data_IF_844091395971
#
_entry.id   IF_844091395971
#
_cell.length_a   1.000
_cell.length_b   1.000
_cell.length_c   1.000
_cell.angle_alpha   90.00
_cell.angle_beta   90.00
_cell.angle_gamma   90.00
#
_symmetry.space_group_name_H-M   'P 1'
#
loop_
_entity.id
_entity.type
_entity.pdbx_description
1 polymer ?
#
# COMPACT_ATOMS: atom_id res chain seq x y z
N UNK A 1 -22.29 42.17 -0.74
CA UNK A 1 -21.33 40.91 -1.13
C UNK A 1 -21.56 40.53 -2.77
N UNK A 2 -20.95 41.26 -3.53
CA UNK A 2 -21.26 41.00 -5.03
C UNK A 2 -20.48 39.80 -5.30
N UNK A 3 -20.96 38.45 -5.53
CA UNK A 3 -20.50 37.16 -6.03
C UNK A 3 -20.00 37.33 -7.80
N UNK A 4 -18.61 37.29 -7.46
CA UNK A 4 -17.90 37.99 -8.94
C UNK A 4 -18.58 36.77 -10.23
N UNK A 5 -19.43 36.90 -10.74
CA UNK A 5 -19.93 35.90 -12.00
C UNK A 5 -18.73 35.65 -12.78
N UNK A 6 -18.30 34.73 -13.02
CA UNK A 6 -17.12 33.94 -13.54
C UNK A 6 -17.64 33.84 -15.35
N UNK A 7 -16.92 34.40 -16.10
CA UNK A 7 -17.41 34.15 -17.45
C UNK A 7 -16.89 33.13 -17.62
N UNK A 8 -17.80 32.17 -18.45
CA UNK A 8 -17.35 30.87 -19.11
C UNK A 8 -16.29 30.77 -20.44
N UNK A 9 -14.95 30.77 -20.84
CA UNK A 9 -14.10 31.10 -21.44
C UNK A 9 -14.32 30.05 -22.83
N UNK A 10 -15.43 29.22 -22.70
CA UNK A 10 -15.50 28.63 -24.23
C UNK A 10 -17.15 29.23 -24.85
N UNK A 11 -17.71 29.56 -24.19
CA UNK A 11 -18.63 29.98 -25.06
C UNK A 11 -19.35 31.48 -24.22
N UNK A 12 -17.94 32.39 -24.01
CA UNK A 12 -18.82 33.54 -23.08
C UNK A 12 -19.68 34.08 -22.52
N UNK A 13 -20.35 33.01 -21.89
CA UNK A 13 -21.74 33.35 -20.63
C UNK A 13 -21.24 33.38 -19.50
N UNK A 14 -22.18 34.27 -18.92
CA UNK A 14 -21.93 33.74 -17.23
C UNK A 14 -22.02 32.39 -17.24
N UNK A 15 -21.30 32.25 -15.66
CA UNK A 15 -21.71 31.32 -15.19
C UNK A 15 -21.79 31.83 -13.56
N UNK A 16 -22.67 30.96 -13.27
CA UNK A 16 -22.96 30.64 -11.14
C UNK A 16 -22.42 30.23 -10.91
N UNK A 17 -21.03 30.73 -10.43
CA UNK A 17 -20.08 29.94 -9.69
C UNK A 17 -19.15 29.03 -10.23
N UNK A 18 -19.18 28.61 -11.24
CA UNK A 18 -18.31 27.74 -11.86
C UNK A 18 -17.37 28.26 -13.03
N UNK A 19 -16.29 27.51 -13.10
CA UNK A 19 -15.34 27.96 -14.46
C UNK A 19 -15.88 27.95 -15.75
N UNK A 20 -16.54 26.83 -16.17
CA UNK A 20 -17.46 26.43 -17.08
C UNK A 20 -18.91 25.96 -16.68
N UNK A 21 -19.87 26.07 -18.07
CA UNK A 21 -21.20 25.38 -18.20
C UNK A 21 -21.22 23.51 -17.76
N UNK A 22 -21.89 22.88 -17.74
CA UNK A 22 -21.77 21.28 -17.79
C UNK A 22 -21.91 21.16 -19.04
N UNK A 23 -22.60 21.45 -20.08
CA UNK A 23 -22.83 21.48 -21.53
C UNK A 23 -21.80 21.90 -22.35
N UNK A 24 -20.55 23.19 -21.44
CA UNK A 24 -19.30 22.94 -22.37
C UNK A 24 -18.49 22.69 -22.14
N UNK A 25 -18.03 22.00 -20.89
CA UNK A 25 -17.23 21.07 -20.91
C UNK A 25 -16.76 19.60 -21.56
N UNK A 26 -15.97 19.41 -22.03
CA UNK A 26 -15.97 18.57 -23.16
C UNK A 26 -14.56 18.25 -23.53
N UNK A 27 -14.13 17.09 -23.68
CA UNK A 27 -12.99 15.96 -24.09
C UNK A 27 -12.38 16.17 -25.17
N UNK A 28 -11.39 16.87 -25.44
CA UNK A 28 -10.92 16.81 -26.69
C UNK A 28 -11.10 15.86 -27.89
N UNK A 29 -10.58 14.54 -26.80
CA UNK A 29 -10.11 13.90 -27.70
C UNK A 29 -11.69 12.11 -27.92
N UNK A 30 -12.68 12.70 -27.18
CA UNK A 30 -13.90 12.01 -27.59
C UNK A 30 -14.51 12.53 -29.05
N UNK A 31 -15.63 11.52 -29.65
CA UNK A 31 -16.03 11.80 -31.17
C UNK A 31 -17.01 12.71 -30.74
N UNK A 32 -17.55 13.46 -31.28
CA UNK A 32 -18.33 14.93 -31.48
C UNK A 32 -19.83 14.21 -31.05
N UNK A 33 -20.22 12.89 -31.41
CA UNK A 33 -21.41 12.37 -31.73
C UNK A 33 -21.48 11.38 -30.30
N UNK A 34 -20.61 11.22 -29.63
CA UNK A 34 -20.70 10.70 -28.35
C UNK A 34 -20.86 11.76 -26.96
N UNK A 35 -20.99 12.72 -27.39
CA UNK A 35 -20.91 13.62 -26.41
C UNK A 35 -22.07 14.02 -25.39
N UNK A 36 -23.09 13.08 -26.21
CA UNK A 36 -24.41 12.99 -25.85
C UNK A 36 -25.54 11.28 -25.91
N UNK A 37 -24.68 10.56 -26.39
CA UNK A 37 -25.49 9.63 -26.36
C UNK A 37 -24.96 7.76 -25.89
N UNK A 38 -24.26 8.22 -25.19
CA UNK A 38 -23.35 6.73 -24.59
C UNK A 38 -23.63 6.67 -23.08
N UNK A 39 -24.57 7.33 -22.25
CA UNK A 39 -25.09 5.94 -21.18
C UNK A 39 -24.49 5.90 -20.44
N UNK A 40 -23.10 5.65 -19.76
CA UNK A 40 -22.42 5.29 -18.63
C UNK A 40 -21.26 5.71 -17.73
N UNK A 41 -20.79 6.98 -18.15
CA UNK A 41 -19.29 7.56 -17.90
C UNK A 41 -19.64 9.06 -17.80
N UNK A 42 -20.65 9.84 -17.11
CA UNK A 42 -21.01 11.21 -16.85
C UNK A 42 -20.25 11.84 -15.50
N UNK A 43 -19.78 11.00 -14.44
CA UNK A 43 -19.84 11.92 -13.49
C UNK A 43 -18.29 12.85 -13.28
N UNK A 44 -17.44 12.71 -13.65
CA UNK A 44 -16.33 13.55 -13.16
C UNK A 44 -15.47 14.04 -14.88
N UNK A 45 -14.94 15.08 -15.00
CA UNK A 45 -14.44 15.62 -15.68
C UNK A 45 -12.97 15.80 -15.00
N UNK A 46 -11.78 15.52 -15.31
CA UNK A 46 -10.03 15.91 -15.09
C UNK A 46 -9.35 17.18 -15.70
N UNK A 47 -9.16 17.83 -14.71
CA UNK A 47 -8.39 19.07 -15.18
C UNK A 47 -7.28 18.57 -15.15
N UNK A 48 -6.34 18.61 -16.70
CA UNK A 48 -5.02 18.68 -16.79
C UNK A 48 -4.45 19.79 -18.07
N UNK A 49 -3.24 20.56 -17.79
CA UNK A 49 -2.75 21.63 -18.09
C UNK A 49 -3.78 22.71 -18.82
N UNK A 50 -5.05 22.74 -17.98
CA UNK A 50 -6.28 24.22 -18.04
C UNK A 50 -7.00 23.27 -19.20
N UNK A 51 -7.09 21.91 -20.05
CA UNK A 51 -7.98 21.33 -20.88
C UNK A 51 -8.36 20.37 -19.61
N UNK A 52 -10.14 20.14 -20.21
CA UNK A 52 -10.65 19.34 -19.57
C UNK A 52 -11.15 17.61 -20.30
N UNK A 53 -10.40 16.58 -19.48
CA UNK A 53 -10.71 15.57 -19.93
C UNK A 53 -11.38 14.22 -19.41
N UNK A 54 -12.33 13.47 -20.40
CA UNK A 54 -13.45 12.03 -19.11
C UNK A 54 -11.93 11.10 -18.16
N UNK A 55 -12.69 10.66 -17.78
CA UNK A 55 -11.83 9.78 -17.07
C UNK A 55 -10.89 8.65 -17.83
N UNK A 56 -11.44 8.41 -19.30
CA UNK A 56 -10.35 7.80 -20.01
C UNK A 56 -8.97 8.34 -20.47
N UNK A 57 -9.45 9.26 -21.34
CA UNK A 57 -8.25 10.15 -21.74
C UNK A 57 -7.72 10.53 -20.79
N UNK A 58 -7.79 10.80 -19.26
CA UNK A 58 -7.45 11.65 -18.33
C UNK A 58 -6.24 10.96 -18.02
N UNK A 59 -6.77 9.45 -18.21
CA UNK A 59 -5.62 8.40 -17.85
C UNK A 59 -4.91 7.74 -18.12
N UNK A 60 -4.83 8.34 -19.88
CA UNK A 60 -3.71 7.71 -20.61
C UNK A 60 -2.52 9.34 -20.50
N UNK A 61 -2.82 10.33 -20.37
CA UNK A 61 -1.98 11.11 -19.52
C UNK A 61 -0.77 10.46 -18.21
N UNK A 62 0.28 10.26 -18.75
CA UNK A 62 1.46 9.14 -17.82
C UNK A 62 1.66 10.48 -16.99
N UNK A 63 1.61 11.77 -17.21
CA UNK A 63 1.97 12.62 -15.85
C UNK A 63 1.35 12.64 -15.01
N UNK A 64 -0.05 12.22 -15.41
CA UNK A 64 -1.27 12.25 -14.60
C UNK A 64 -1.15 10.81 -13.22
N UNK A 65 -0.18 9.92 -13.51
CA UNK A 65 0.06 8.68 -12.99
C UNK A 65 1.18 8.56 -11.43
N UNK A 66 0.15 7.40 -10.47
CA UNK A 66 0.70 7.39 -9.28
C UNK A 66 2.46 6.85 -9.91
N UNK A 67 3.34 6.97 -8.65
CA UNK A 67 4.69 6.90 -8.86
C UNK A 67 4.80 5.37 -8.14
N UNK A 68 3.55 4.81 -7.56
CA UNK A 68 3.51 3.50 -6.57
C UNK A 68 3.09 2.33 -7.71
N UNK A 69 2.09 2.78 -8.15
CA UNK A 69 1.13 1.84 -8.57
C UNK A 69 0.66 2.00 -10.26
N UNK A 70 1.29 3.00 -11.19
CA UNK A 70 1.24 3.54 -12.39
C UNK A 70 -0.24 3.77 -12.79
N UNK A 71 -1.17 4.10 -11.79
CA UNK A 71 -2.32 4.67 -12.35
C UNK A 71 -2.87 5.83 -12.08
N UNK A 72 -3.31 6.41 -13.01
CA UNK A 72 -3.90 7.83 -12.91
C UNK A 72 -4.68 8.26 -11.55
N UNK A 73 -4.23 9.58 -11.30
CA UNK A 73 -4.89 10.03 -9.80
C UNK A 73 -5.84 10.95 -9.97
N UNK A 74 -7.02 10.49 -9.66
CA UNK A 74 -8.42 10.86 -9.86
C UNK A 74 -8.46 11.81 -8.97
N UNK A 75 -8.64 11.65 -7.73
CA UNK A 75 -8.93 12.39 -6.47
C UNK A 75 -7.99 13.47 -6.12
N UNK A 76 -7.36 12.87 -4.89
CA UNK A 76 -5.91 13.50 -3.84
C UNK A 76 -4.56 12.64 -4.49
N UNK A 77 -3.85 13.83 -4.28
CA UNK A 77 -2.04 13.24 -4.56
C UNK A 77 -1.25 13.79 -3.03
N UNK A 78 -0.22 13.01 -2.58
CA UNK A 78 0.74 13.51 -2.18
C UNK A 78 1.80 14.01 -3.18
N UNK A 79 2.67 14.96 -3.14
CA UNK A 79 4.08 14.87 -3.73
C UNK A 79 5.03 15.13 -1.78
N UNK A 80 6.49 14.21 -2.70
CA UNK A 80 7.44 14.61 -1.54
C UNK A 80 8.42 15.61 -2.22
N UNK A 81 8.60 16.29 -1.11
CA UNK A 81 9.63 17.65 -1.11
C UNK A 81 10.66 17.47 -1.92
N UNK A 82 11.29 16.03 -1.61
CA UNK A 82 13.12 15.58 -2.28
C UNK A 82 12.57 14.91 -3.80
N UNK A 83 11.28 14.80 -4.26
CA UNK A 83 10.96 14.25 -5.37
C UNK A 83 9.72 15.15 -5.95
N UNK A 84 9.69 16.20 -5.88
CA UNK A 84 8.45 17.25 -6.62
C UNK A 84 8.28 16.79 -7.87
N UNK A 85 8.69 16.02 -8.68
CA UNK A 85 8.05 15.27 -10.01
C UNK A 85 7.53 14.18 -9.77
N UNK A 86 6.81 13.31 -8.74
CA UNK A 86 6.77 12.24 -8.29
C UNK A 86 5.20 12.28 -7.69
N UNK A 87 4.26 11.98 -8.32
CA UNK A 87 2.89 11.91 -7.76
C UNK A 87 2.96 11.11 -7.25
N UNK A 88 2.14 10.57 -5.90
CA UNK A 88 1.40 9.14 -5.32
C UNK A 88 0.30 9.35 -4.94
N UNK A 89 -0.69 8.44 -4.95
CA UNK A 89 -2.09 8.22 -3.88
C UNK A 89 -1.09 8.09 -2.68
N UNK A 90 -2.12 8.72 -1.66
CA UNK A 90 -1.43 8.42 -0.44
C UNK A 90 -0.89 7.00 0.32
N UNK A 91 -2.04 6.44 -0.04
CA UNK A 91 -2.13 5.21 0.54
C UNK A 91 -0.62 4.49 -0.37
N UNK A 92 0.13 4.51 -1.79
CA UNK A 92 0.60 4.06 -2.37
C UNK A 92 2.16 4.37 -1.38
N UNK A 93 1.72 6.05 -1.44
CA UNK A 93 3.65 6.49 -0.98
C UNK A 93 3.47 5.81 0.50
N UNK A 94 2.40 5.81 0.80
CA UNK A 94 2.97 5.12 2.93
C UNK A 94 3.11 3.90 2.45
N UNK A 95 2.97 2.69 1.26
CA UNK A 95 3.55 1.84 1.23
C UNK A 95 5.13 1.93 1.20
N UNK A 96 5.30 2.85 0.21
CA UNK A 96 6.18 2.98 -0.38
C UNK A 96 7.57 3.40 1.49
N UNK A 97 6.88 4.32 1.49
CA UNK A 97 7.78 5.16 2.77
C UNK A 97 8.05 4.08 3.97
N UNK A 98 6.74 3.13 3.98
CA UNK A 98 7.38 1.85 5.12
C UNK A 98 8.17 0.92 4.65
N UNK A 99 7.61 0.42 3.63
CA UNK A 99 8.80 -1.00 3.00
C UNK A 99 9.10 -0.98 2.13
N UNK A 100 9.57 0.35 1.17
CA UNK A 100 10.01 0.69 -0.45
C UNK A 100 9.41 -0.23 -1.39
N UNK A 101 8.09 -0.63 -1.03
CA UNK A 101 7.39 -1.61 -2.55
C UNK A 101 6.93 -0.65 -3.07
N UNK A 102 6.63 -0.95 -4.44
CA UNK A 102 5.73 -0.74 -5.23
C UNK A 102 4.91 -1.44 -6.14
N UNK A 103 3.36 -1.42 -6.01
CA UNK A 103 2.54 -1.80 -6.20
C UNK A 103 2.71 -1.82 -8.47
N UNK A 104 3.23 -1.38 -8.74
CA UNK A 104 3.37 -0.93 -10.17
C UNK A 104 3.15 -2.14 -11.24
N UNK A 105 1.81 -2.28 -11.86
CA UNK A 105 1.54 -3.14 -12.81
C UNK A 105 2.65 -3.20 -14.13
N UNK A 106 3.21 -4.62 -13.97
CA UNK A 106 3.97 -4.43 -15.72
C UNK A 106 3.23 -4.44 -16.63
N UNK A 107 1.86 -4.77 -17.12
CA UNK A 107 1.12 -4.44 -17.93
C UNK A 107 0.34 -3.21 -18.11
N UNK A 108 0.15 -2.30 -19.33
CA UNK A 108 -1.03 -1.38 -19.63
C UNK A 108 -2.00 -2.02 -19.83
N UNK A 109 -2.95 -1.48 -19.46
CA UNK A 109 -4.70 -2.36 -19.82
C UNK A 109 -4.83 -1.93 -21.39
N UNK A 110 -5.66 -2.31 -21.41
CA UNK A 110 -6.49 -2.16 -22.81
C UNK A 110 -7.36 -1.05 -22.38
N UNK A 111 -7.60 -0.36 -23.47
CA UNK A 111 -9.01 1.16 -23.66
C UNK A 111 -9.86 0.97 -22.31
N UNK A 112 -10.19 -0.25 -23.14
CA UNK A 112 -11.92 -0.77 -22.65
C UNK A 112 -11.90 -1.50 -21.66
N UNK A 113 -10.37 -1.66 -21.03
CA UNK A 113 -10.70 -2.95 -19.37
C UNK A 113 -10.11 -1.44 -18.52
N UNK A 114 -9.44 -0.42 -18.93
CA UNK A 114 -8.69 0.76 -17.93
C UNK A 114 -9.70 0.82 -16.60
N UNK A 115 -10.78 1.70 -17.23
CA UNK A 115 -11.49 1.36 -15.58
C UNK A 115 -11.67 0.64 -14.95
N UNK A 116 -11.63 -0.47 -15.15
CA UNK A 116 -11.85 -1.73 -14.36
C UNK A 116 -10.91 -2.27 -13.50
N UNK A 117 -9.63 -1.96 -14.39
CA UNK A 117 -8.53 -2.51 -14.12
C UNK A 117 -7.80 -1.08 -12.94
N UNK A 118 -8.03 0.13 -13.14
CA UNK A 118 -7.76 0.72 -12.10
C UNK A 118 -8.32 0.68 -10.68
N UNK A 119 -9.99 0.54 -11.21
CA UNK A 119 -10.41 0.19 -9.55
C UNK A 119 -9.81 -1.39 -8.98
N UNK A 120 -9.89 -2.10 -9.76
CA UNK A 120 -9.28 -3.34 -9.06
C UNK A 120 -7.82 -3.12 -8.93
N UNK A 121 -7.00 -2.11 -9.26
CA UNK A 121 -5.84 -1.68 -8.62
C UNK A 121 -5.96 -0.99 -7.29
N UNK A 122 -6.92 0.36 -6.92
CA UNK A 122 -7.10 0.86 -6.34
C UNK A 122 -7.55 -0.22 -5.18
N UNK A 123 -8.48 -1.06 -5.42
CA UNK A 123 -9.28 -2.10 -4.01
C UNK A 123 -7.60 -2.71 -3.60
N UNK A 124 -6.93 -3.08 -4.12
CA UNK A 124 -5.45 -3.77 -3.93
C UNK A 124 -4.56 -3.25 -3.08
N UNK A 125 -4.41 -1.44 -3.50
CA UNK A 125 -3.60 -0.80 -2.80
C UNK A 125 -4.21 -0.31 -1.54
N UNK A 126 -5.53 -0.49 -1.58
CA UNK A 126 -6.23 0.03 0.09
C UNK A 126 -6.67 -1.32 0.97
N UNK A 127 -6.09 -2.76 -0.10
CA UNK A 127 -6.44 -3.80 1.11
C UNK A 127 -4.81 -3.94 1.47
N UNK A 128 -3.77 -4.02 0.87
CA UNK A 128 -2.42 -3.89 1.27
C UNK A 128 -2.03 -2.90 2.74
N UNK A 129 -2.39 -1.84 2.10
CA UNK A 129 -2.37 -0.94 2.97
C UNK A 129 -3.16 -0.96 4.23
N UNK A 130 -4.37 -1.26 4.62
CA UNK A 130 -4.94 -1.36 5.40
C UNK A 130 -4.43 -2.71 6.36
N UNK A 131 -4.12 -4.06 5.68
CA UNK A 131 -3.87 -4.93 6.46
C UNK A 131 -2.34 -4.63 6.94
N UNK A 132 -1.54 -4.26 6.15
CA UNK A 132 -0.21 -4.06 6.75
C UNK A 132 0.10 -3.05 7.97
N UNK A 133 -0.68 -1.71 7.72
CA UNK A 133 -0.57 -1.57 8.92
C UNK A 133 -1.39 -1.86 10.02
N UNK A 134 -3.00 -2.49 9.87
CA UNK A 134 -3.04 -3.23 10.97
C UNK A 134 -2.26 -3.71 11.92
N UNK A 135 -1.46 -4.90 11.01
CA UNK A 135 -0.77 -5.66 11.61
C UNK A 135 0.30 -5.03 12.26
N UNK A 136 1.06 -4.11 11.74
CA UNK A 136 2.20 -3.32 12.02
C UNK A 136 1.66 -2.49 13.23
N UNK A 137 0.75 -1.86 12.92
CA UNK A 137 -0.24 -1.52 14.56
C UNK A 137 -0.25 -2.17 15.69
N UNK A 138 -0.68 -3.14 15.76
CA UNK A 138 -0.53 -4.60 16.90
C UNK A 138 0.91 -5.17 16.94
N UNK A 139 1.57 -5.28 15.68
CA UNK A 139 3.04 -5.63 16.64
C UNK A 139 3.57 -4.76 17.03
N UNK A 140 3.91 -3.22 16.86
CA UNK A 140 4.18 -2.12 17.79
C UNK A 140 3.13 -2.26 19.41
N UNK A 141 1.65 -1.98 18.94
CA UNK A 141 1.46 -2.53 20.48
C UNK A 141 2.35 -3.54 21.25
N UNK A 142 1.76 -4.29 21.10
CA UNK A 142 2.63 -5.99 21.67
C UNK A 142 3.81 -5.35 22.03
N UNK A 143 5.05 -4.80 21.28
CA UNK A 143 6.35 -4.04 22.12
C UNK A 143 6.37 -3.25 23.16
N UNK A 144 5.22 -2.34 22.84
CA UNK A 144 5.28 -1.09 23.44
C UNK A 144 4.67 -1.77 25.03
N UNK A 145 3.97 -2.64 24.97
CA UNK A 145 2.93 -3.18 26.26
C UNK A 145 4.14 -4.13 26.65
N UNK A 146 4.81 -4.44 26.05
CA UNK A 146 5.80 -5.78 26.74
C UNK A 146 7.51 -4.88 27.26
N UNK A 147 7.46 -3.38 26.75
CA UNK A 147 8.79 -2.62 27.64
C UNK A 147 7.85 -2.37 28.92
N UNK A 148 6.44 -1.70 28.98
CA UNK A 148 5.60 -1.71 30.10
C UNK A 148 5.90 -2.31 31.04
N UNK A 149 5.58 -3.85 30.62
CA UNK A 149 4.98 -4.84 31.96
C UNK A 149 6.43 -5.34 32.19
N UNK A 150 7.81 -5.91 31.49
CA UNK A 150 8.62 -5.80 32.03
C UNK A 150 9.39 -4.70 33.03
N UNK A 151 9.24 -3.55 32.96
CA UNK A 151 9.60 -2.00 33.84
C UNK A 151 8.64 -2.21 35.11
N UNK A 152 7.27 -2.49 35.17
CA UNK A 152 6.52 -2.66 36.15
C UNK A 152 6.97 -4.04 37.15
N UNK A 153 8.00 -4.99 36.56
CA UNK A 153 7.97 -6.15 36.72
C UNK A 153 6.76 -7.34 36.80
N UNK A 154 5.75 -7.38 36.05
CA UNK A 154 4.77 -8.22 35.75
C UNK A 154 4.59 -9.28 34.71
N UNK A 155 5.05 -10.28 35.55
CA UNK A 155 5.38 -11.03 34.45
C UNK A 155 5.02 -12.08 33.45
N UNK A 156 3.53 -12.42 34.82
CA UNK A 156 2.59 -13.24 33.95
C UNK A 156 1.79 -12.30 32.74
N UNK A 157 1.61 -11.13 32.62
CA UNK A 157 1.39 -10.12 31.56
C UNK A 157 2.63 -10.63 30.85
N UNK A 158 3.87 -9.91 30.88
CA UNK A 158 4.59 -9.64 29.79
C UNK A 158 4.64 -11.24 29.32
N UNK A 159 4.46 -12.83 30.11
CA UNK A 159 4.98 -13.61 29.13
C UNK A 159 3.43 -14.00 28.45
N UNK A 160 2.49 -13.25 28.78
CA UNK A 160 1.06 -13.24 27.70
C UNK A 160 1.35 -12.64 26.61
N UNK A 161 1.81 -11.24 26.88
CA UNK A 161 1.75 -10.37 25.84
C UNK A 161 3.07 -10.97 24.57
N UNK A 162 4.33 -11.69 25.19
CA UNK A 162 5.28 -12.17 24.27
C UNK A 162 4.65 -13.14 23.42
N UNK A 163 3.77 -14.18 24.37
CA UNK A 163 2.96 -14.84 23.59
C UNK A 163 2.49 -14.50 21.81
N UNK A 164 1.77 -13.45 22.47
CA UNK A 164 0.58 -12.44 21.46
C UNK A 164 1.50 -12.17 20.03
N UNK A 165 2.65 -11.66 20.56
CA UNK A 165 4.31 -11.24 19.56
C UNK A 165 4.32 -12.58 18.76
N UNK A 166 5.13 -13.54 19.43
CA UNK A 166 4.89 -14.42 19.14
C UNK A 166 3.56 -15.38 17.84
N UNK A 167 2.63 -15.12 18.13
CA UNK A 167 1.64 -15.25 16.85
C UNK A 167 1.47 -14.09 15.70
N UNK A 168 1.92 -12.79 16.30
CA UNK A 168 2.23 -12.30 14.84
C UNK A 168 3.51 -12.63 14.05
N UNK A 169 4.27 -13.12 14.28
CA UNK A 169 5.73 -13.91 13.86
C UNK A 169 5.13 -15.06 13.32
N UNK A 170 4.50 -15.83 13.79
CA UNK A 170 3.92 -17.00 13.19
C UNK A 170 3.40 -17.00 12.03
N UNK A 171 2.08 -15.89 12.17
CA UNK A 171 0.97 -15.47 10.71
C UNK A 171 2.27 -14.66 9.69
N UNK A 172 3.08 -13.99 9.84
CA UNK A 172 4.09 -13.65 9.03
C UNK A 172 4.96 -14.65 8.55
N UNK A 173 5.49 -15.16 9.06
CA UNK A 173 6.29 -16.85 8.61
C UNK A 173 5.55 -17.65 7.41
N UNK A 174 4.11 -18.11 8.13
CA UNK A 174 3.43 -18.98 7.33
C UNK A 174 2.91 -17.78 6.08
N UNK A 175 2.84 -16.52 5.95
CA UNK A 175 2.23 -15.86 4.77
C UNK A 175 3.63 -16.15 3.67
N UNK A 176 5.10 -16.08 4.57
CA UNK A 176 6.08 -16.09 3.56
C UNK A 176 6.59 -17.37 3.02
N UNK A 177 6.00 -18.18 3.71
CA UNK A 177 6.02 -19.96 3.49
C UNK A 177 5.66 -20.28 2.58
N UNK A 178 4.13 -19.58 2.79
CA UNK A 178 3.06 -19.69 1.51
C UNK A 178 3.64 -19.24 0.27
N UNK A 179 4.38 -17.87 -0.13
CA UNK A 179 4.41 -17.45 -1.20
C UNK A 179 5.79 -18.09 -1.78
N UNK A 180 5.97 -18.77 -0.87
CA UNK A 180 7.64 -19.50 -1.41
C UNK A 180 7.40 -21.29 -1.64
N UNK A 181 6.11 -21.62 -1.39
CA UNK A 181 6.15 -22.79 -1.86
C UNK A 181 5.31 -22.34 -3.11
N UNK A 182 4.64 -21.08 -3.48
CA UNK A 182 4.13 -20.93 -5.33
C UNK A 182 5.87 -20.92 -5.76
N UNK A 183 6.64 -20.22 -5.34
CA UNK A 183 7.69 -19.57 -6.11
C UNK A 183 8.93 -20.59 -6.40
N UNK A 184 8.73 -21.54 -5.84
CA UNK A 184 9.55 -22.78 -5.85
C UNK A 184 8.71 -23.35 -7.84
N UNK A 185 7.76 -23.35 -7.43
CA UNK A 185 7.31 -24.27 -9.30
C UNK A 185 7.19 -23.66 -10.07
N UNK A 186 7.98 -22.01 -10.36
CA UNK A 186 8.44 -21.18 -10.88
C UNK A 186 10.19 -20.61 -11.01
N UNK A 187 10.43 -22.05 -10.33
CA UNK A 187 11.85 -21.98 -9.98
C UNK A 187 12.53 -20.83 -9.16
N UNK A 188 11.82 -20.62 -8.42
CA UNK A 188 12.15 -18.83 -7.77
C UNK A 188 12.38 -19.29 -6.02
N UNK A 189 13.47 -18.71 -5.56
CA UNK A 189 12.81 -18.99 -3.89
C UNK A 189 13.03 -17.66 -3.40
N UNK A 190 12.21 -17.77 -1.69
CA UNK A 190 12.71 -16.11 -1.13
C UNK A 190 14.14 -16.27 -0.18
N UNK A 191 14.94 -15.64 -0.55
CA UNK A 191 16.04 -15.13 0.36
C UNK A 191 15.03 -14.00 1.49
N UNK A 192 14.88 -14.84 2.34
CA UNK A 192 14.95 -14.16 4.02
C UNK A 192 15.17 -15.02 5.43
N UNK A 193 15.90 -16.14 4.82
CA UNK A 193 16.82 -16.82 5.91
C UNK A 193 17.12 -16.67 6.95
N UNK A 194 17.62 -14.96 6.85
CA UNK A 194 19.19 -14.19 7.03
C UNK A 194 18.22 -13.30 8.11
N UNK A 195 17.13 -12.65 8.09
CA UNK A 195 15.85 -11.70 8.76
C UNK A 195 15.46 -12.62 9.49
N UNK A 196 14.52 -13.92 8.88
CA UNK A 196 14.07 -14.40 10.52
C UNK A 196 14.68 -15.36 11.33
N UNK A 197 16.10 -15.79 11.00
CA UNK A 197 16.73 -16.13 12.32
C UNK A 197 17.45 -14.87 12.90
N UNK A 198 17.47 -13.75 12.57
CA UNK A 198 17.72 -12.49 13.11
C UNK A 198 16.44 -12.38 14.15
N UNK A 199 15.07 -12.52 13.58
CA UNK A 199 14.25 -12.48 14.55
C UNK A 199 13.91 -13.44 15.66
N UNK A 200 14.45 -14.87 15.32
CA UNK A 200 14.48 -15.64 16.30
C UNK A 200 15.38 -15.52 17.40
N UNK A 201 16.44 -15.37 16.81
CA UNK A 201 17.85 -15.01 17.93
C UNK A 201 17.00 -13.94 18.86
N UNK A 202 16.71 -12.39 18.38
CA UNK A 202 16.21 -11.45 19.34
C UNK A 202 14.97 -11.67 20.02
N UNK A 203 14.11 -13.01 19.51
CA UNK A 203 12.86 -13.32 20.38
C UNK A 203 13.40 -14.88 21.92
N UNK A 204 14.90 -15.16 21.20
CA UNK A 204 15.34 -16.00 22.61
C UNK A 204 16.08 -14.88 23.40
N UNK A 205 17.15 -14.30 22.96
CA UNK A 205 17.90 -12.95 23.95
C UNK A 205 16.81 -12.20 24.11
N UNK A 206 15.20 -11.55 23.93
CA UNK A 206 14.18 -11.47 25.05
C UNK A 206 13.85 -12.43 26.38
N UNK A 207 13.17 -13.76 26.14
CA UNK A 207 13.11 -14.14 26.46
C UNK A 207 13.93 -14.47 27.88
N UNK A 208 15.05 -14.68 26.85
CA UNK A 208 16.76 -14.64 28.40
C UNK A 208 16.74 -13.41 29.43
N UNK A 209 16.23 -12.24 28.76
CA UNK A 209 16.36 -11.06 29.61
C UNK A 209 15.12 -11.32 30.61
N UNK A 210 14.20 -11.83 30.92
CA UNK A 210 13.16 -11.85 31.23
C UNK A 210 13.08 -12.81 32.73
N UNK A 211 14.17 -13.74 31.97
CA UNK A 211 14.84 -14.78 33.10
C UNK A 211 15.84 -14.29 34.06
N UNK A 212 16.66 -12.97 34.00
CA UNK A 212 17.54 -12.58 34.27
C UNK A 212 16.92 -11.71 35.76
N UNK A 213 17.61 -12.30 37.20
CA UNK A 213 17.00 -11.66 38.24
C UNK A 213 17.64 -10.08 38.49
N UNK A 214 16.78 -9.46 38.93
CA UNK A 214 17.18 -8.09 39.02
C UNK A 214 18.19 -7.50 38.83
N UNK A 215 19.07 -7.06 37.71
CA UNK A 215 19.95 -6.29 37.51
C UNK A 215 19.23 -4.69 37.56
N UNK A 216 20.46 -4.26 38.02
CA UNK A 216 19.95 -2.33 37.82
C UNK A 216 19.42 -1.88 36.93
N UNK A 217 17.80 -1.36 36.99
CA UNK A 217 16.38 -0.93 36.38
C UNK A 217 17.14 0.08 35.05
N UNK A 218 18.13 0.77 35.09
CA UNK A 218 18.86 1.82 33.58
C UNK A 218 19.72 0.59 33.03
N UNK A 219 20.03 -0.67 33.28
CA UNK A 219 20.77 -1.33 32.34
C UNK A 219 19.86 -2.07 31.36
N UNK A 220 19.16 -2.77 31.70
CA UNK A 220 18.20 -3.99 31.27
C UNK A 220 17.27 -2.80 30.07
N UNK A 221 17.04 -1.71 30.79
CA UNK A 221 15.86 -1.06 29.74
C UNK A 221 16.55 -1.08 28.38
N UNK A 222 17.90 -0.35 28.50
CA UNK A 222 18.57 -0.29 27.35
C UNK A 222 19.16 -1.38 26.24
N UNK A 223 18.95 -2.15 26.74
CA UNK A 223 19.36 -4.06 26.38
C UNK A 223 17.80 -3.94 26.13
N UNK A 224 16.78 -4.12 26.92
CA UNK A 224 15.45 -4.03 26.32
C UNK A 224 14.91 -2.96 24.66
N UNK A 225 15.40 -2.09 24.62
CA UNK A 225 15.37 -0.91 23.65
C UNK A 225 15.47 -1.12 22.44
N UNK A 226 17.29 -1.27 22.54
CA UNK A 226 17.74 -2.23 21.43
C UNK A 226 17.72 -3.47 20.78
N UNK A 227 16.94 -4.27 21.91
CA UNK A 227 16.31 -5.56 21.11
C UNK A 227 14.86 -5.30 20.36
N UNK A 228 13.83 -4.41 20.91
CA UNK A 228 12.51 -4.34 20.36
C UNK A 228 13.11 -3.24 18.85
N UNK A 229 13.67 -2.66 19.37
CA UNK A 229 14.54 -1.67 17.80
C UNK A 229 14.80 -2.87 17.01
N UNK A 230 15.44 -3.82 17.30
CA UNK A 230 16.06 -4.68 16.24
C UNK A 230 15.01 -5.80 15.94
N UNK A 231 13.95 -5.85 16.58
CA UNK A 231 12.40 -6.54 16.48
C UNK A 231 11.80 -5.66 14.93
N UNK A 232 11.08 -4.54 15.46
CA UNK A 232 10.90 -3.37 14.64
C UNK A 232 11.27 -3.52 13.58
N UNK A 233 12.68 -3.21 13.22
CA UNK A 233 13.57 -2.96 11.87
C UNK A 233 13.55 -4.82 11.17
N UNK A 234 13.98 -5.83 11.97
CA UNK A 234 13.46 -7.18 11.19
C UNK A 234 12.19 -7.58 11.02
N UNK A 235 11.15 -7.05 11.88
CA UNK A 235 9.13 -7.42 10.95
C UNK A 235 9.40 -6.49 9.88
N UNK A 236 9.92 -5.39 10.15
CA UNK A 236 9.58 -4.80 8.64
C UNK A 236 10.42 -4.85 7.48
N UNK A 237 11.18 -5.58 7.75
CA UNK A 237 12.04 -6.30 6.45
C UNK A 237 11.55 -6.99 6.44
N UNK A 238 10.83 -7.97 6.95
CA UNK A 238 10.32 -8.96 6.39
C UNK A 238 8.79 -8.74 5.53
N UNK A 239 8.15 -8.00 5.87
CA UNK A 239 7.20 -7.61 5.23
C UNK A 239 7.32 -7.13 3.87
N UNK A 240 9.13 -6.30 3.92
CA UNK A 240 9.56 -6.03 2.47
C UNK A 240 9.47 -7.23 1.39
N UNK A 241 10.55 -8.10 2.18
CA UNK A 241 10.67 -9.39 1.42
C UNK A 241 9.35 -10.00 0.88
N UNK A 242 8.31 -10.25 1.85
CA UNK A 242 7.39 -10.68 1.75
C UNK A 242 6.13 -10.24 0.65
N UNK A 243 6.21 -8.95 0.81
CA UNK A 243 5.56 -7.84 -0.35
C UNK A 243 6.12 -8.47 -1.38
N UNK A 244 7.57 -7.73 -1.51
CA UNK A 244 8.05 -7.78 -2.71
C UNK A 244 8.23 -9.12 -3.61
N UNK A 245 7.93 -9.95 -2.93
CA UNK A 245 8.00 -11.69 -3.54
C UNK A 245 6.89 -11.96 -3.52
N UNK A 246 5.70 -11.29 -3.03
CA UNK A 246 4.15 -12.02 -3.33
C UNK A 246 4.02 -11.40 -4.70
N UNK A 247 4.48 -9.95 -4.65
CA UNK A 247 4.21 -9.29 -6.42
C UNK A 247 5.03 -9.83 -7.38
N UNK A 248 6.09 -10.56 -7.46
CA UNK A 248 6.88 -10.89 -8.21
C UNK A 248 6.19 -12.49 -8.36
N UNK A 249 5.19 -13.20 -7.49
CA UNK A 249 5.04 -14.50 -7.82
C UNK A 249 3.58 -13.96 -8.74
N UNK A 250 2.77 -13.08 -8.74
CA UNK A 250 1.50 -12.49 -9.70
C UNK A 250 2.16 -12.62 -10.63
N UNK A 251 3.38 -12.13 -11.08
CA UNK A 251 3.70 -11.70 -12.71
C UNK A 251 4.12 -12.79 -12.86
N UNK A 252 4.95 -14.00 -12.07
CA UNK A 252 4.98 -15.84 -12.93
C UNK A 252 3.43 -16.01 -12.79
N UNK A 253 2.53 -16.14 -12.69
CA UNK A 253 1.22 -16.66 -12.70
C UNK A 253 0.56 -16.22 -13.63
N UNK A 254 0.45 -14.94 -13.77
CA UNK A 254 -0.40 -14.23 -15.29
C UNK A 254 0.48 -14.31 -16.33
N UNK A 255 2.29 -14.78 -16.57
CA UNK A 255 2.88 -15.58 -17.31
C UNK A 255 2.55 -16.32 -17.90
N UNK A 256 2.09 -17.64 -17.38
CA UNK A 256 1.46 -18.65 -17.15
C UNK A 256 0.18 -18.96 -17.69
N UNK A 257 -0.96 -17.74 -17.04
CA UNK A 257 -2.39 -18.05 -17.57
C UNK A 257 -2.39 -17.08 -18.39
N UNK A 258 -2.54 -17.15 -19.49
CA UNK A 258 -2.76 -16.16 -21.26
C UNK A 258 -4.65 -16.13 -21.20
N UNK A 259 -5.42 -16.40 -19.56
CA UNK A 259 -6.98 -16.56 -20.31
C UNK A 259 -7.16 -15.62 -18.94
N UNK A 260 -7.85 -14.42 -19.05
CA UNK A 260 -8.94 -13.71 -18.35
C UNK A 260 -9.45 -14.49 -17.05
N UNK A 261 -7.97 -14.21 -15.72
CA UNK A 261 -8.73 -13.69 -14.55
C UNK A 261 -7.94 -12.66 -13.86
N UNK A 262 -8.63 -11.35 -13.32
CA UNK A 262 -8.02 -10.45 -12.58
C UNK A 262 -7.29 -11.72 -11.19
N UNK A 263 -6.46 -10.38 -10.87
CA UNK A 263 -5.67 -10.99 -9.44
C UNK A 263 -6.28 -11.69 -8.57
N UNK A 264 -6.51 -12.83 -8.55
CA UNK A 264 -7.18 -13.70 -6.77
C UNK A 264 -5.90 -12.91 -6.13
N UNK A 265 -5.70 -11.95 -5.35
CA UNK A 265 -4.72 -11.52 -4.13
C UNK A 265 -5.37 -12.36 -3.19
N UNK A 266 -4.78 -13.69 -3.25
CA UNK A 266 -5.05 -14.79 -1.61
C UNK A 266 -3.74 -14.18 -0.71
N UNK A 267 -2.61 -13.03 -1.37
CA UNK A 267 -2.09 -13.02 -0.21
C UNK A 267 -2.79 -12.46 1.23
N UNK A 268 -3.71 -11.66 1.04
CA UNK A 268 -4.27 -10.72 1.95
C UNK A 268 -5.79 -12.01 2.63
N UNK A 269 -5.95 -13.00 2.03
CA UNK A 269 -7.04 -13.51 2.64
C UNK A 269 -6.13 -14.98 3.52
N UNK A 270 -4.73 -15.45 2.98
CA UNK A 270 -4.51 -16.19 3.97
C UNK A 270 -3.52 -15.49 4.74
N UNK A 271 -2.53 -14.30 4.72
CA UNK A 271 -2.17 -13.59 6.00
C UNK A 271 -2.88 -13.03 7.09
N UNK A 272 -3.64 -12.75 6.77
CA UNK A 272 -4.21 -12.28 7.95
C UNK A 272 -5.88 -12.28 8.30
N UNK A 273 -6.61 -13.75 7.97
CA UNK A 273 -7.40 -14.14 8.47
C UNK A 273 -6.73 -15.47 9.49
#
# INVERSE_FOLDING_TARGET
>A
MKRSDSICPKCDRPCSGQRFHPDCIQCPHCPTSSNNSTGNNRSSFYEYNGQSYCRIHYSLIHDTHCSGCNQAILKQFVQHRDMPEKIWHPECYMIYKFWSVKLDPLHEPDNDELIEFQAAMEKVVNRVWTDLSSFEESAANCISDLLLNVAAGSYNETIRIARQFIMHLEVLFNAIDFIEMHLVKHQQSISCLKEANLICVQVIQFLQLLNVPKKSDASITQDLLSLVTGLAQSLKSLIRIGLTNALRLQMYDRNVNSMSTMPSWTFCSICLS
#
